data_IF_514202579341
#
_entry.id   IF_514202579341
#
_cell.length_a   1.000
_cell.length_b   1.000
_cell.length_c   1.000
_cell.angle_alpha   90.00
_cell.angle_beta   90.00
_cell.angle_gamma   90.00
#
_symmetry.space_group_name_H-M   'P 1'
#
loop_
_entity.id
_entity.type
_entity.pdbx_description
1 polymer ?
#
# COMPACT_ATOMS: atom_id res chain seq x y z
N UNK A 1 -5.71 -17.64 18.03
CA UNK A 1 -5.52 -16.65 16.71
C UNK A 1 -7.03 -17.21 15.81
N UNK A 2 -7.68 -16.41 15.76
CA UNK A 2 -9.49 -16.56 15.50
C UNK A 2 -9.69 -15.90 14.36
N UNK A 3 -10.46 -16.06 13.45
CA UNK A 3 -11.18 -15.25 12.47
C UNK A 3 -12.22 -14.33 13.10
N UNK A 4 -12.41 -12.88 12.21
CA UNK A 4 -13.70 -12.14 12.75
C UNK A 4 -13.68 -11.18 11.35
N UNK A 5 -14.96 -10.88 11.49
CA UNK A 5 -15.45 -9.94 10.36
C UNK A 5 -14.46 -8.90 10.39
N UNK A 6 -14.53 -8.41 8.92
CA UNK A 6 -13.48 -6.82 8.62
C UNK A 6 -13.62 -5.83 9.73
N UNK A 7 -15.41 -5.37 9.81
CA UNK A 7 -15.71 -4.57 10.24
C UNK A 7 -15.96 -4.51 11.70
N UNK A 8 -15.81 -5.60 12.15
CA UNK A 8 -15.67 -6.18 13.25
C UNK A 8 -14.61 -5.39 13.97
N UNK A 9 -13.11 -6.05 13.71
CA UNK A 9 -12.39 -6.07 14.13
C UNK A 9 -11.56 -4.56 14.00
N UNK A 10 -11.97 -3.42 13.19
CA UNK A 10 -11.97 -2.32 12.99
C UNK A 10 -12.60 -1.56 14.10
N UNK A 11 -13.83 -2.16 14.27
CA UNK A 11 -14.79 -1.10 15.56
C UNK A 11 -14.13 -1.47 16.74
N UNK A 12 -13.67 -2.82 16.67
CA UNK A 12 -12.74 -3.21 18.30
C UNK A 12 -11.63 -2.73 18.62
N UNK A 13 -10.76 -2.11 17.10
CA UNK A 13 -9.81 -1.63 17.48
C UNK A 13 -8.53 -3.23 17.60
N UNK A 14 -9.14 -4.24 17.23
CA UNK A 14 -8.55 -5.94 17.31
C UNK A 14 -7.04 -6.09 16.37
N UNK A 15 -5.89 -6.35 17.16
CA UNK A 15 -4.77 -6.62 15.99
C UNK A 15 -5.13 -8.16 15.02
N UNK A 16 -4.89 -7.71 13.74
CA UNK A 16 -5.22 -8.49 12.51
C UNK A 16 -4.11 -7.98 11.54
N UNK A 17 -4.49 -9.32 10.95
CA UNK A 17 -3.34 -9.32 10.00
C UNK A 17 -3.57 -8.48 8.49
N UNK A 18 -2.56 -8.11 8.09
CA UNK A 18 -2.54 -6.94 6.87
C UNK A 18 -1.54 -7.12 5.81
N UNK A 19 -1.32 -6.75 5.04
CA UNK A 19 -0.19 -6.49 3.87
C UNK A 19 -0.22 -5.20 3.33
N UNK A 20 0.97 -4.22 2.65
CA UNK A 20 0.72 -3.23 1.95
C UNK A 20 1.67 -3.52 1.24
N UNK A 21 1.42 -3.24 -0.40
CA UNK A 21 2.28 -3.39 -1.58
C UNK A 21 2.59 -1.80 -2.08
N UNK A 22 4.01 -1.55 -2.44
CA UNK A 22 4.75 -0.69 -2.84
C UNK A 22 5.67 -1.09 -4.24
N UNK A 23 4.55 -0.37 -5.53
CA UNK A 23 4.95 -0.41 -6.67
C UNK A 23 5.96 0.69 -6.70
N UNK A 24 7.40 0.00 -7.63
CA UNK A 24 7.75 0.87 -8.27
C UNK A 24 8.25 0.86 -9.34
N UNK A 25 8.22 1.89 -10.21
CA UNK A 25 8.72 1.44 -11.75
C UNK A 25 10.29 1.75 -11.81
N UNK A 26 10.82 1.44 -13.25
CA UNK A 26 12.25 1.43 -13.40
C UNK A 26 13.02 2.97 -13.43
N UNK A 27 12.53 3.44 -12.91
CA UNK A 27 13.19 5.07 -12.08
C UNK A 27 13.32 4.77 -11.09
N UNK A 28 12.40 3.92 -10.43
CA UNK A 28 12.61 3.99 -8.84
C UNK A 28 10.88 4.82 -8.69
N UNK A 29 10.58 5.98 -8.86
CA UNK A 29 8.89 6.07 -8.66
C UNK A 29 8.28 5.40 -8.27
N UNK A 30 7.28 5.96 -6.74
CA UNK A 30 6.31 4.77 -6.47
C UNK A 30 4.80 5.17 -7.08
N UNK A 31 4.41 3.91 -7.34
CA UNK A 31 2.83 4.05 -7.99
C UNK A 31 1.83 4.28 -6.33
N UNK A 32 1.37 5.42 -6.48
CA UNK A 32 0.09 5.85 -5.39
C UNK A 32 -0.88 5.33 -6.29
N UNK A 33 -2.14 5.25 -5.65
CA UNK A 33 -3.05 4.78 -6.03
C UNK A 33 -4.27 6.08 -4.62
N UNK A 34 -4.81 7.17 -5.67
CA UNK A 34 -5.79 7.40 -4.93
C UNK A 34 -7.28 6.65 -4.86
N UNK A 35 -7.48 6.82 -3.68
CA UNK A 35 -9.27 5.91 -3.30
C UNK A 35 -10.35 6.61 -3.76
N UNK A 36 -11.18 5.41 -4.55
CA UNK A 36 -12.03 5.67 -4.84
C UNK A 36 -12.99 6.07 -3.96
N UNK A 37 -14.21 7.79 -3.91
CA UNK A 37 -14.56 8.33 -3.22
C UNK A 37 -15.79 7.60 -2.44
N UNK A 38 -16.22 6.56 -2.97
CA UNK A 38 -17.39 5.47 -2.26
C UNK A 38 -16.42 4.83 -1.66
N UNK A 39 -15.59 4.63 -0.84
CA UNK A 39 -14.50 3.50 -0.12
C UNK A 39 -15.15 4.40 1.26
N UNK A 40 -15.42 3.52 1.93
CA UNK A 40 -15.59 3.56 3.56
C UNK A 40 -15.10 4.35 4.74
N UNK A 41 -13.88 4.14 4.66
CA UNK A 41 -12.96 4.85 4.99
C UNK A 41 -11.52 5.51 4.29
N UNK A 42 -10.82 7.10 4.57
CA UNK A 42 -10.50 7.23 3.44
C UNK A 42 -10.75 7.35 2.13
N UNK A 43 -11.71 7.95 1.71
CA UNK A 43 -12.09 8.40 0.58
C UNK A 43 -11.26 9.25 0.05
N UNK A 44 -10.99 9.10 -1.34
CA UNK A 44 -10.20 10.33 -2.18
C UNK A 44 -8.67 10.42 -1.38
N UNK A 45 -8.38 10.01 -0.39
CA UNK A 45 -6.72 10.17 -0.22
C UNK A 45 -6.06 9.36 -0.95
N UNK A 46 -4.68 9.77 -1.05
CA UNK A 46 -3.66 9.13 -1.15
C UNK A 46 -3.54 7.91 -0.92
N UNK A 47 -2.84 7.02 -1.42
CA UNK A 47 -2.00 5.89 -0.37
C UNK A 47 -1.04 5.14 -1.68
N UNK A 48 -0.48 4.27 -1.08
CA UNK A 48 0.18 3.24 -1.63
C UNK A 48 -0.45 2.39 -2.33
N UNK A 49 0.44 1.76 -3.27
CA UNK A 49 -0.47 0.78 -4.61
C UNK A 49 -1.62 -0.15 -4.35
N UNK A 50 -1.27 -0.60 -3.28
CA UNK A 50 -2.62 -1.91 -2.46
C UNK A 50 -2.44 -2.11 -1.10
N UNK A 51 -3.24 -2.12 -0.28
CA UNK A 51 -3.63 -2.12 1.10
C UNK A 51 -5.05 -3.51 1.12
N UNK A 52 -4.88 -4.10 2.32
CA UNK A 52 -5.88 -5.31 2.46
C UNK A 52 -5.63 -6.07 3.79
N UNK A 53 -6.39 -7.37 3.84
CA UNK A 53 -6.38 -8.46 4.56
C UNK A 53 -6.61 -9.56 3.85
N UNK A 54 -5.84 -10.90 4.47
CA UNK A 54 -5.80 -12.24 3.73
C UNK A 54 -7.38 -12.28 4.52
N UNK A 55 -8.03 -13.43 3.31
CA UNK A 55 -8.96 -14.07 4.06
C UNK A 55 -8.07 -15.36 5.20
N UNK A 56 -9.37 -15.84 5.54
CA UNK A 56 -9.23 -16.74 6.48
C UNK A 56 -8.88 -17.78 5.49
N UNK A 57 -7.51 -18.65 6.27
CA UNK A 57 -6.73 -19.33 5.35
C UNK A 57 -5.49 -19.13 4.13
N UNK A 58 -5.99 -17.71 3.90
CA UNK A 58 -5.64 -17.32 2.84
C UNK A 58 -3.88 -16.86 3.16
N UNK A 59 -2.42 -17.30 2.25
CA UNK A 59 -1.24 -16.90 2.28
C UNK A 59 -1.41 -15.16 2.15
N UNK A 60 -0.57 -14.15 2.97
CA UNK A 60 -0.62 -12.88 2.56
C UNK A 60 -0.06 -12.40 1.52
N UNK A 61 0.98 -13.43 1.28
CA UNK A 61 1.70 -12.99 -0.17
C UNK A 61 0.56 -12.83 -1.65
N UNK A 62 -0.47 -13.90 -1.67
CA UNK A 62 -1.59 -14.21 -2.83
C UNK A 62 -2.65 -13.53 -2.39
N UNK A 63 -2.83 -13.13 -1.07
CA UNK A 63 -3.97 -12.35 -0.73
C UNK A 63 -3.53 -11.28 -1.91
N UNK A 64 -1.97 -10.01 -1.49
CA UNK A 64 -1.61 -9.38 -1.87
C UNK A 64 -1.29 -9.18 -3.21
N UNK A 65 -1.22 -10.16 -4.06
CA UNK A 65 -1.07 -10.44 -5.35
C UNK A 65 -2.41 -10.25 -5.78
N UNK A 66 -3.52 -11.18 -5.14
CA UNK A 66 -5.14 -11.32 -5.71
C UNK A 66 -5.81 -9.81 -5.36
N UNK A 67 -5.46 -9.25 -4.45
CA UNK A 67 -6.42 -7.41 -4.03
C UNK A 67 -5.45 -6.50 -5.15
N UNK A 68 -3.96 -6.68 -5.70
CA UNK A 68 -3.53 -5.96 -6.67
C UNK A 68 -3.93 -6.16 -8.02
N UNK A 69 -4.34 -7.25 -8.14
CA UNK A 69 -5.33 -7.58 -9.44
C UNK A 69 -6.83 -7.49 -9.67
N UNK A 70 -7.08 -7.39 -8.66
CA UNK A 70 -8.66 -6.75 -8.42
C UNK A 70 -8.47 -5.10 -8.61
N UNK A 71 -7.78 -4.27 -8.01
CA UNK A 71 -7.58 -2.94 -7.27
C UNK A 71 -6.85 -2.18 -8.99
N UNK A 72 -5.91 -2.73 -9.60
CA UNK A 72 -4.75 -1.96 -10.48
C UNK A 72 -5.02 -2.68 -11.75
N UNK A 73 -5.84 -3.69 -12.00
CA UNK A 73 -5.59 -4.83 -12.93
C UNK A 73 -4.58 -5.85 -13.48
N UNK A 74 -3.50 -5.68 -12.61
CA UNK A 74 -2.11 -6.14 -12.77
C UNK A 74 -1.91 -7.06 -12.02
N UNK A 75 -1.36 -8.96 -11.82
CA UNK A 75 -0.92 -9.64 -11.35
C UNK A 75 0.80 -9.07 -10.95
N UNK A 76 1.58 -8.48 -9.76
CA UNK A 76 2.88 -8.19 -9.59
C UNK A 76 3.08 -9.73 -8.72
N UNK A 77 4.49 -9.64 -9.36
CA UNK A 77 5.67 -10.66 -8.57
C UNK A 77 6.34 -9.49 -7.49
N UNK A 78 5.52 -10.02 -6.55
CA UNK A 78 5.78 -9.51 -5.32
C UNK A 78 7.20 -9.78 -4.12
N UNK A 79 8.17 -9.19 -3.99
CA UNK A 79 8.49 -9.59 -3.25
C UNK A 79 8.84 -8.78 -1.51
N UNK A 80 9.03 -9.67 -0.38
CA UNK A 80 8.94 -9.98 1.33
C UNK A 80 9.36 -8.32 1.57
N UNK A 81 9.50 -7.60 1.75
CA UNK A 81 10.75 -6.37 2.17
C UNK A 81 10.60 -6.08 4.03
N UNK A 82 9.70 -5.81 4.30
CA UNK A 82 9.49 -6.06 5.96
C UNK A 82 8.31 -6.03 6.56
N UNK A 83 8.47 -6.17 7.71
CA UNK A 83 6.72 -6.35 9.00
C UNK A 83 7.01 -5.06 9.80
N UNK A 84 5.14 -4.59 10.33
CA UNK A 84 5.68 -3.87 11.11
C UNK A 84 4.02 -3.98 11.35
N UNK A 85 3.91 -3.31 12.95
CA UNK A 85 2.56 -3.07 13.41
C UNK A 85 2.53 -1.88 13.80
N UNK A 86 0.95 -1.01 13.39
CA UNK A 86 0.53 0.01 13.52
C UNK A 86 -0.52 0.40 14.33
N UNK A 87 -1.25 1.45 14.98
CA UNK A 87 -2.33 1.49 15.20
C UNK A 87 -2.56 3.10 14.57
N UNK A 88 -3.70 3.31 14.21
CA UNK A 88 -4.32 4.31 13.55
C UNK A 88 -6.28 4.43 13.40
N UNK A 89 -6.57 5.71 13.95
CA UNK A 89 -7.75 6.08 13.99
C UNK A 89 -8.04 6.53 12.68
N UNK A 90 -8.94 6.12 11.89
CA UNK A 90 -9.13 5.95 9.93
C UNK A 90 -10.64 6.79 10.32
N UNK A 91 -11.42 7.38 11.09
CA UNK A 91 -12.45 7.91 11.12
C UNK A 91 -13.64 6.81 11.53
N UNK A 92 -14.71 7.73 11.52
CA UNK A 92 -15.84 6.62 11.45
C UNK A 92 -15.92 5.81 12.50
N UNK A 93 -15.71 6.01 13.64
CA UNK A 93 -14.94 5.58 14.96
C UNK A 93 -14.51 4.04 14.54
N UNK A 94 -13.64 3.70 13.65
CA UNK A 94 -12.94 2.88 12.92
C UNK A 94 -11.46 2.97 13.56
N UNK A 95 -11.14 1.53 13.69
CA UNK A 95 -9.49 1.62 14.76
C UNK A 95 -8.46 0.84 13.33
N UNK A 96 -7.99 0.85 12.87
CA UNK A 96 -6.84 0.15 12.15
C UNK A 96 -5.71 -0.37 13.57
N UNK A 97 -5.70 -1.60 13.80
CA UNK A 97 -4.78 -1.92 14.76
C UNK A 97 -4.37 -3.40 13.46
N UNK A 98 -2.97 -3.03 13.00
CA UNK A 98 -2.65 -4.14 12.19
C UNK A 98 -1.07 -4.75 12.31
N UNK A 99 -0.82 -5.90 12.21
CA UNK A 99 0.22 -6.43 12.11
C UNK A 99 0.38 -6.66 10.10
N UNK A 100 1.59 -5.77 9.94
CA UNK A 100 1.86 -5.88 8.31
C UNK A 100 2.54 -6.70 7.63
N UNK A 101 2.34 -7.00 6.17
CA UNK A 101 3.48 -7.94 6.17
C UNK A 101 3.58 -6.43 4.43
N UNK A 102 4.56 -5.93 4.10
CA UNK A 102 4.57 -5.05 3.26
C UNK A 102 5.69 -5.93 1.87
N UNK A 103 5.10 -5.24 1.21
CA UNK A 103 5.44 -6.06 -0.15
C UNK A 103 6.32 -5.33 -1.17
N UNK A 104 7.20 -5.19 -2.12
CA UNK A 104 7.94 -4.79 -2.79
C UNK A 104 7.02 -5.14 -4.35
N UNK A 105 6.92 -4.30 -5.43
CA UNK A 105 7.28 -5.35 -6.53
C UNK A 105 7.15 -4.12 -8.27
N UNK A 106 7.81 -4.79 -9.02
CA UNK A 106 8.54 -3.81 -10.16
C UNK A 106 6.48 -3.29 -10.87
N UNK A 107 6.56 -2.43 -11.43
CA UNK A 107 5.31 -1.93 -12.38
C UNK A 107 5.71 -1.08 -13.79
N UNK A 108 5.27 -1.93 -14.52
CA UNK A 108 6.57 -1.37 -16.09
C UNK A 108 5.61 -0.32 -17.02
N UNK A 109 4.27 -0.44 -16.56
CA UNK A 109 3.28 0.72 -17.20
C UNK A 109 2.08 1.13 -16.43
N UNK A 110 2.30 2.11 -16.11
CA UNK A 110 1.01 3.13 -15.45
C UNK A 110 -0.34 2.12 -15.71
N UNK A 111 -1.07 1.41 -14.85
CA UNK A 111 -1.86 0.18 -14.57
C UNK A 111 -3.30 1.28 -14.70
N UNK A 112 -4.37 0.67 -15.24
CA UNK A 112 -5.86 1.24 -15.17
C UNK A 112 -6.35 0.63 -14.15
N UNK A 113 -6.82 1.40 -13.06
CA UNK A 113 -7.39 0.77 -11.74
C UNK A 113 -9.14 0.55 -12.26
N UNK A 114 -9.54 -0.22 -11.16
CA UNK A 114 -11.01 -0.62 -10.95
C UNK A 114 -11.61 0.72 -10.33
N UNK A 115 -12.72 1.51 -10.84
CA UNK A 115 -12.74 2.99 -10.99
C UNK A 115 -13.93 2.43 -9.13
N UNK A 116 -14.51 1.67 -8.59
CA UNK A 116 -15.01 1.32 -7.92
C UNK A 116 -13.72 1.47 -6.19
N UNK A 117 -12.79 0.34 -6.64
CA UNK A 117 -11.50 0.65 -5.90
C UNK A 117 -10.69 2.19 -5.96
N UNK A 118 -10.35 2.68 -6.76
CA UNK A 118 -9.14 3.45 -6.94
C UNK A 118 -9.94 5.02 -8.28
N UNK A 119 -9.75 5.92 -7.71
CA UNK A 119 -10.41 6.83 -8.79
C UNK A 119 -9.06 7.14 -9.73
N UNK A 120 -7.70 7.34 -9.27
CA UNK A 120 -6.94 7.49 -10.27
C UNK A 120 -5.37 6.94 -9.75
N UNK A 121 -4.21 6.72 -10.50
CA UNK A 121 -2.96 6.34 -10.08
C UNK A 121 -2.05 7.33 -10.92
N UNK A 122 -0.55 7.23 -9.94
CA UNK A 122 0.74 7.82 -10.94
C UNK A 122 1.69 7.23 -10.48
N UNK A 123 3.21 7.78 -11.19
CA UNK A 123 3.84 7.43 -10.34
C UNK A 123 4.57 8.92 -9.94
N UNK A 124 5.40 8.66 -8.86
CA UNK A 124 5.72 9.99 -8.03
C UNK A 124 6.99 9.60 -7.50
N UNK A 125 7.95 10.57 -7.49
CA UNK A 125 9.53 10.25 -6.59
C UNK A 125 9.07 10.18 -5.25
N UNK A 126 10.08 9.04 -4.69
CA UNK A 126 10.05 8.95 -3.01
C UNK A 126 10.22 10.53 -2.15
N UNK A 127 11.15 11.51 -2.98
CA UNK A 127 11.60 12.35 -2.39
C UNK A 127 10.29 13.58 -2.39
N UNK A 128 9.75 13.18 -3.86
CA UNK A 128 8.46 14.09 -3.99
C UNK A 128 7.36 14.03 -2.59
N UNK A 129 7.11 12.33 -2.43
CA UNK A 129 6.32 12.26 -1.97
C UNK A 129 6.36 12.55 -0.25
N UNK A 130 7.62 12.36 -0.16
CA UNK A 130 8.44 12.76 1.50
C UNK A 130 8.03 14.19 1.78
N UNK A 131 8.36 14.87 0.70
CA UNK A 131 8.17 16.18 0.77
C UNK A 131 7.02 16.61 1.20
N UNK A 132 5.86 15.86 0.02
CA UNK A 132 4.57 16.46 -0.19
C UNK A 132 3.62 15.51 1.29
N UNK A 133 3.84 14.81 1.57
CA UNK A 133 3.48 14.28 3.04
C UNK A 133 3.19 14.98 4.35
N UNK A 134 4.19 16.07 4.32
CA UNK A 134 5.06 16.91 5.28
C UNK A 134 4.14 17.86 5.23
N UNK A 135 3.92 18.76 3.84
CA UNK A 135 3.41 19.43 3.20
C UNK A 135 1.83 19.51 3.37
N UNK A 136 1.48 18.29 2.90
CA UNK A 136 -0.53 18.37 2.75
C UNK A 136 -0.51 17.02 3.73
N UNK A 137 -0.13 16.93 4.78
CA UNK A 137 -0.60 15.36 5.52
C UNK A 137 -2.26 15.24 5.06
N UNK A 138 -3.20 16.23 4.84
CA UNK A 138 -4.71 15.54 4.81
C UNK A 138 -5.09 15.38 3.51
N UNK A 139 -4.04 15.14 2.65
CA UNK A 139 -3.89 14.46 1.18
C UNK A 139 -4.00 12.98 1.51
N UNK A 140 -3.22 12.08 2.08
CA UNK A 140 -3.04 10.97 2.18
C UNK A 140 -3.32 10.17 3.55
N UNK A 141 -3.86 9.31 3.18
CA UNK A 141 -3.91 8.50 4.06
C UNK A 141 -3.39 7.96 5.88
N UNK A 142 -4.26 7.36 6.48
CA UNK A 142 -3.34 7.66 7.74
C UNK A 142 -2.46 6.43 8.05
N UNK A 143 -2.23 5.34 7.56
CA UNK A 143 -1.22 4.06 7.58
C UNK A 143 -0.11 4.65 6.59
N UNK A 144 -0.40 5.56 5.25
CA UNK A 144 0.65 5.96 4.19
C UNK A 144 1.83 6.36 5.09
N UNK A 145 1.04 7.73 5.82
CA UNK A 145 1.86 8.80 6.81
C UNK A 145 2.67 7.80 7.62
N UNK A 146 2.23 6.93 8.12
CA UNK A 146 2.57 6.18 8.84
C UNK A 146 4.06 5.65 8.29
N UNK A 147 3.98 4.76 7.24
CA UNK A 147 5.11 4.58 6.55
C UNK A 147 5.84 5.74 6.71
N UNK A 148 5.79 6.49 6.23
CA UNK A 148 6.81 7.76 5.68
C UNK A 148 7.22 8.56 7.08
N UNK A 149 6.63 8.26 8.07
CA UNK A 149 7.57 8.89 9.67
C UNK A 149 8.08 7.86 9.97
N UNK A 150 8.08 6.66 9.92
CA UNK A 150 8.63 5.64 10.58
C UNK A 150 9.35 4.74 9.95
N UNK A 151 9.08 4.25 8.61
CA UNK A 151 10.03 3.31 7.63
C UNK A 151 10.59 3.94 6.17
N UNK A 152 10.73 5.13 6.25
CA UNK A 152 11.00 5.98 5.23
C UNK A 152 12.39 5.32 4.31
N UNK A 153 13.39 4.96 4.95
CA UNK A 153 14.62 4.48 4.92
C UNK A 153 14.35 3.03 3.77
N UNK A 154 13.17 2.02 5.05
CA UNK A 154 12.98 1.15 3.88
C UNK A 154 12.48 1.42 2.40
N UNK A 155 11.79 2.29 2.61
CA UNK A 155 10.54 2.89 1.08
C UNK A 155 11.61 2.95 -0.10
N UNK A 156 12.98 3.91 1.06
CA UNK A 156 14.11 4.14 -0.38
C UNK A 156 14.83 3.17 -0.81
N UNK A 157 15.22 1.96 0.00
CA UNK A 157 16.02 1.00 0.22
C UNK A 157 14.72 -0.09 -1.43
N UNK A 158 13.61 -0.04 -1.12
CA UNK A 158 12.98 -0.46 -2.28
C UNK A 158 12.82 0.60 -3.51
N UNK A 159 12.40 1.46 -3.40
CA UNK A 159 12.55 2.20 -4.70
C UNK A 159 14.34 2.01 -5.13
N UNK A 160 14.88 2.28 -4.54
CA UNK A 160 16.60 1.68 -5.42
C UNK A 160 16.80 0.39 -5.89
N UNK A 161 16.38 -0.86 -5.10
CA UNK A 161 16.33 -1.83 -5.45
C UNK A 161 15.88 -1.94 -7.11
N UNK A 162 14.52 -1.29 -7.30
CA UNK A 162 13.67 -1.61 -8.07
C UNK A 162 14.52 -1.23 -9.94
N UNK A 163 15.03 0.34 -8.83
CA UNK A 163 15.95 1.29 -10.15
C UNK A 163 17.02 0.57 -10.64
N UNK A 164 18.00 -0.22 -9.70
CA UNK A 164 19.27 -0.86 -10.16
C UNK A 164 19.14 -1.98 -11.03
N UNK A 165 17.47 -2.62 -11.17
CA UNK A 165 17.20 -3.56 -12.09
C UNK A 165 17.18 -3.78 -13.57
N UNK A 166 17.74 -2.53 -13.81
CA UNK A 166 17.29 -1.93 -15.27
C UNK A 166 19.65 -1.98 -15.27
N UNK A 167 20.12 -1.71 -14.58
CA UNK A 167 21.55 -1.92 -15.60
C UNK A 167 21.82 -3.05 -15.49
N UNK A 168 21.31 -4.25 -14.99
CA UNK A 168 21.77 -5.81 -15.30
C UNK A 168 21.22 -6.33 -16.90
N UNK A 169 20.26 -5.82 -17.18
CA UNK A 169 19.35 -6.19 -18.46
C UNK A 169 19.91 -5.57 -19.51
N UNK A 170 20.62 -4.97 -19.47
CA UNK A 170 21.75 -3.99 -20.76
C UNK A 170 23.19 -4.27 -20.74
N UNK A 171 23.85 -5.15 -20.14
CA UNK A 171 24.58 -5.78 -20.07
C UNK A 171 24.43 -7.74 -20.65
#
# INVERSE_FOLDING_TARGET
LGEAGKLDVHLAGRLHRAFSVFGFNTAGDMLLQKRALTKYHSPGLWANSCCGHPRPGEVTIEAAARRTHEELGFRPTLHASFQTTYIANVGNVLIEHEYVHVFGCKVSALPQPNPAEASSVTFVSVDEVAKDTRQRPNSYAAWFLFYFSKHLDQIYAMSCAYKSLQKKSSS
#
